data_IF_442712336434
#
_entry.id   IF_442712336434
#
_cell.length_a   1.000
_cell.length_b   1.000
_cell.length_c   1.000
_cell.angle_alpha   90.00
_cell.angle_beta   90.00
_cell.angle_gamma   90.00
#
_symmetry.space_group_name_H-M   'P 1'
#
loop_
_entity.id
_entity.type
_entity.pdbx_description
1 polymer ?
#
# COMPACT_ATOMS: atom_id res chain seq x y z
N UNK A 1 3.53 12.00 -5.90
CA UNK A 1 2.04 11.59 -5.38
C UNK A 1 3.03 13.11 -4.12
N UNK A 2 4.17 12.26 -3.58
CA UNK A 2 4.52 13.61 -1.95
C UNK A 2 5.06 14.62 -2.81
N UNK A 3 5.65 14.52 -3.59
CA UNK A 3 6.27 15.81 -4.35
C UNK A 3 5.08 17.00 -4.25
N UNK A 4 4.24 16.48 -5.15
CA UNK A 4 2.97 17.25 -5.64
C UNK A 4 1.94 17.96 -4.11
N UNK A 5 2.10 17.06 -3.16
CA UNK A 5 1.42 17.58 -2.15
C UNK A 5 2.36 18.25 -1.25
N UNK A 6 3.38 18.14 -1.44
CA UNK A 6 4.83 19.12 -0.68
C UNK A 6 4.83 20.19 -1.54
N UNK A 7 4.51 20.74 -2.95
CA UNK A 7 4.42 21.44 -3.19
C UNK A 7 3.53 22.52 -2.78
N UNK A 8 2.17 22.24 -2.20
CA UNK A 8 1.25 22.84 -1.92
C UNK A 8 0.97 23.92 -0.61
N UNK A 9 0.79 24.67 -0.60
CA UNK A 9 1.17 25.95 0.48
C UNK A 9 0.36 25.78 1.75
N UNK A 10 -0.41 25.01 1.30
CA UNK A 10 -1.09 24.76 2.86
C UNK A 10 -0.97 22.81 3.25
N UNK A 11 0.11 21.96 2.86
CA UNK A 11 0.72 21.41 3.02
C UNK A 11 1.68 20.65 3.58
N UNK A 12 1.78 19.85 4.89
CA UNK A 12 2.88 19.60 5.45
C UNK A 12 3.13 18.32 4.92
N UNK A 13 4.14 17.64 4.50
CA UNK A 13 4.49 15.96 4.75
C UNK A 13 5.81 15.88 5.58
N UNK A 14 5.41 15.11 6.72
CA UNK A 14 6.78 14.59 7.53
C UNK A 14 6.84 12.96 7.20
N UNK A 15 8.19 12.65 6.75
CA UNK A 15 8.62 11.14 6.47
C UNK A 15 9.34 11.02 7.82
N UNK A 16 9.64 9.55 7.71
CA UNK A 16 10.35 8.62 9.32
C UNK A 16 9.42 9.27 10.42
N UNK A 17 7.65 9.24 10.27
CA UNK A 17 6.90 9.47 11.50
C UNK A 17 6.06 8.29 11.15
N UNK A 18 5.50 8.07 12.29
CA UNK A 18 5.04 6.39 12.30
C UNK A 18 3.50 6.76 13.34
N UNK A 19 2.71 6.86 12.52
CA UNK A 19 1.36 6.61 13.71
C UNK A 19 1.07 5.48 13.97
N UNK A 20 1.18 5.74 15.68
CA UNK A 20 0.97 3.95 16.34
C UNK A 20 0.01 3.90 16.82
N UNK A 21 -0.97 4.77 17.08
CA UNK A 21 -2.35 5.19 17.99
C UNK A 21 -3.04 6.25 17.75
N UNK A 22 -4.42 5.74 17.93
CA UNK A 22 -5.23 6.82 17.86
C UNK A 22 -6.30 7.10 19.34
N UNK A 23 -6.82 7.79 19.64
CA UNK A 23 -7.45 8.32 20.62
C UNK A 23 -9.07 9.11 19.67
N UNK A 24 -10.64 9.00 20.19
CA UNK A 24 -11.01 10.22 20.19
C UNK A 24 -11.71 10.68 21.09
N UNK A 25 -11.16 11.85 20.95
CA UNK A 25 -11.59 12.80 22.28
C UNK A 25 -13.40 13.17 22.63
N UNK A 26 -13.46 13.51 24.05
CA UNK A 26 -14.73 14.27 24.38
C UNK A 26 -15.63 14.82 23.42
N UNK A 27 -14.60 15.65 22.67
CA UNK A 27 -15.39 16.94 21.74
C UNK A 27 -15.42 16.34 20.25
N UNK A 28 -14.83 14.96 20.07
CA UNK A 28 -15.32 14.84 18.85
C UNK A 28 -13.78 14.56 17.83
N UNK A 29 -12.72 15.32 18.24
CA UNK A 29 -11.60 15.63 17.52
C UNK A 29 -10.91 14.38 17.79
N UNK A 30 -9.93 13.79 16.80
CA UNK A 30 -9.02 12.59 17.10
C UNK A 30 -7.73 13.20 17.48
N UNK A 31 -7.43 12.83 18.55
CA UNK A 31 -5.71 12.71 18.83
C UNK A 31 -4.92 11.20 18.11
N UNK A 32 -3.66 11.78 17.30
CA UNK A 32 -3.02 10.83 16.83
C UNK A 32 -1.92 10.81 17.36
N UNK A 33 -1.40 9.78 17.68
CA UNK A 33 -0.18 9.28 18.53
C UNK A 33 0.95 9.12 17.58
N UNK A 34 2.00 10.14 17.26
CA UNK A 34 3.03 10.07 16.50
C UNK A 34 4.39 9.46 16.95
N UNK A 35 5.10 8.32 16.42
CA UNK A 35 6.39 8.11 16.74
C UNK A 35 7.64 8.85 15.80
N UNK A 36 8.55 9.76 15.67
CA UNK A 36 9.63 9.80 14.78
C UNK A 36 10.40 8.49 14.94
N UNK A 37 10.76 7.97 13.91
CA UNK A 37 11.41 6.91 13.88
C UNK A 37 12.97 7.50 13.74
N UNK A 38 13.66 8.52 13.44
CA UNK A 38 14.81 8.59 13.58
C UNK A 38 15.35 9.33 15.17
N UNK A 39 14.61 9.95 15.75
CA UNK A 39 14.79 10.65 17.50
C UNK A 39 14.09 9.27 18.01
N UNK A 40 12.97 8.66 18.25
CA UNK A 40 12.85 7.65 18.69
C UNK A 40 11.64 8.16 19.43
N UNK A 41 11.22 9.61 19.89
CA UNK A 41 10.38 10.39 20.36
C UNK A 41 8.92 10.37 19.96
N UNK A 42 8.15 10.32 21.05
CA UNK A 42 6.45 10.28 20.67
C UNK A 42 5.76 11.51 20.93
N UNK A 43 5.04 11.73 20.10
CA UNK A 43 4.32 13.25 19.79
C UNK A 43 3.07 13.06 20.21
N UNK A 44 1.92 14.09 20.43
CA UNK A 44 0.28 13.96 20.41
C UNK A 44 -0.20 14.90 19.40
N UNK A 45 -0.49 14.93 17.78
CA UNK A 45 -1.45 15.39 17.14
C UNK A 45 -3.18 15.49 17.23
N UNK A 46 -3.65 16.49 17.52
CA UNK A 46 -5.34 17.03 17.51
C UNK A 46 -5.49 17.77 16.16
N UNK A 47 -6.29 16.92 15.86
CA UNK A 47 -7.20 17.08 14.64
C UNK A 47 -8.40 16.86 14.76
N UNK A 48 -9.17 17.93 12.94
CA UNK A 48 -10.76 16.91 13.28
C UNK A 48 -10.95 15.96 12.40
N UNK A 49 -10.07 16.07 11.40
CA UNK A 49 -10.59 14.47 10.47
C UNK A 49 -9.03 14.06 10.48
N UNK A 50 -8.99 12.39 10.07
CA UNK A 50 -8.37 11.41 10.14
C UNK A 50 -8.60 10.88 8.68
N UNK A 51 -7.22 10.38 8.07
CA UNK A 51 -7.64 9.73 6.57
C UNK A 51 -6.72 8.78 6.66
N UNK A 52 -6.74 7.67 6.73
CA UNK A 52 -5.91 6.31 6.31
C UNK A 52 -5.36 5.78 4.95
N UNK A 53 -4.65 6.73 4.45
CA UNK A 53 -3.92 6.01 3.36
C UNK A 53 -2.87 4.90 3.26
N UNK A 54 -2.84 4.00 4.19
CA UNK A 54 -1.56 3.40 4.51
C UNK A 54 -1.16 1.74 3.75
N UNK A 55 -1.60 1.68 2.71
CA UNK A 55 -1.80 0.47 1.97
C UNK A 55 -2.11 -0.60 2.51
N UNK A 56 -1.61 -1.79 2.94
CA UNK A 56 -1.36 -3.07 3.39
C UNK A 56 -1.31 -2.78 4.68
N UNK A 57 -0.90 -1.83 5.43
CA UNK A 57 -0.94 -1.15 6.99
C UNK A 57 -2.30 -0.72 7.15
N UNK A 58 -3.33 -0.26 5.96
CA UNK A 58 -4.42 0.41 6.15
C UNK A 58 -5.44 -0.30 7.73
N UNK A 59 -6.19 -1.66 7.48
CA UNK A 59 -6.46 -2.52 8.54
C UNK A 59 -6.28 -2.37 10.09
N UNK A 60 -4.88 -1.96 10.29
CA UNK A 60 -4.24 -2.40 11.88
C UNK A 60 -4.35 -1.27 11.93
N UNK A 61 -4.03 0.27 11.37
CA UNK A 61 -4.71 1.44 11.61
C UNK A 61 -5.64 1.43 11.87
N UNK A 62 -6.70 1.23 11.21
CA UNK A 62 -8.20 1.60 11.45
C UNK A 62 -8.66 0.27 13.00
N UNK A 63 -8.19 -0.15 13.29
CA UNK A 63 -8.61 -1.01 14.18
C UNK A 63 -8.11 -0.92 15.69
N UNK A 64 -7.31 0.15 15.57
CA UNK A 64 -6.63 0.88 16.47
C UNK A 64 -7.36 2.19 16.82
N UNK A 65 -8.17 2.95 16.08
CA UNK A 65 -9.34 3.81 16.23
C UNK A 65 -10.87 3.21 17.00
N UNK A 66 -10.70 2.01 17.06
CA UNK A 66 -11.55 1.44 17.91
C UNK A 66 -12.95 1.72 17.42
N UNK A 67 -13.28 2.50 16.63
CA UNK A 67 -14.30 2.79 15.54
C UNK A 67 -15.16 1.24 16.15
N UNK A 68 -16.55 0.95 15.74
CA UNK A 68 -17.33 -0.27 15.64
C UNK A 68 -16.89 -0.77 14.32
N UNK A 69 -16.94 -0.74 13.17
CA UNK A 69 -16.73 -0.21 11.66
C UNK A 69 -15.42 -1.12 11.77
N UNK A 70 -14.06 -1.04 11.96
CA UNK A 70 -13.20 -1.57 12.03
C UNK A 70 -12.85 -2.83 12.60
N UNK A 71 -13.69 -3.60 13.26
CA UNK A 71 -13.84 -5.08 14.10
C UNK A 71 -13.91 -5.96 12.68
N UNK A 72 -14.71 -5.63 11.92
CA UNK A 72 -15.23 -6.41 11.18
C UNK A 72 -14.58 -6.89 9.76
N UNK A 73 -13.44 -5.80 9.49
CA UNK A 73 -12.76 -5.74 8.68
C UNK A 73 -11.14 -6.64 8.77
N UNK A 74 -11.00 -7.80 7.59
CA UNK A 74 -10.05 -8.34 8.06
C UNK A 74 -8.85 -7.79 6.40
N UNK A 75 -7.69 -7.98 6.64
CA UNK A 75 -6.85 -8.10 5.76
C UNK A 75 -6.35 -9.65 4.67
N UNK A 76 -6.59 -9.98 3.60
CA UNK A 76 -5.89 -11.25 3.50
C UNK A 76 -4.69 -10.55 2.68
N UNK A 77 -3.54 -10.86 3.09
CA UNK A 77 -1.92 -10.48 2.58
C UNK A 77 -1.88 -11.28 1.20
N UNK A 78 -1.62 -10.81 0.55
CA UNK A 78 -1.35 -11.53 -1.33
C UNK A 78 -0.07 -11.08 -1.30
N UNK A 79 0.63 -11.87 -1.57
CA UNK A 79 2.03 -11.49 -1.97
C UNK A 79 2.23 -11.51 -3.36
N UNK A 80 3.13 -10.85 -4.44
CA UNK A 80 4.01 -11.11 -5.35
C UNK A 80 4.96 -11.17 -5.68
N UNK A 81 5.16 -12.43 -6.59
CA UNK A 81 6.56 -12.16 -7.37
C UNK A 81 6.97 -11.58 -8.24
N UNK A 82 7.98 -10.84 -8.93
CA UNK A 82 8.14 -9.71 -9.99
C UNK A 82 9.60 -10.78 -10.75
N UNK A 83 9.33 -10.60 -12.03
CA UNK A 83 10.44 -10.82 -12.76
C UNK A 83 10.70 -9.35 -14.16
N UNK A 84 12.05 -9.23 -14.00
CA UNK A 84 12.24 -7.81 -14.59
C UNK A 84 12.71 -8.47 -16.02
N UNK A 85 12.63 -7.48 -17.16
CA UNK A 85 13.36 -8.37 -18.45
C UNK A 85 13.75 -7.06 -18.72
N UNK A 86 15.31 -6.71 -18.96
CA UNK A 86 15.72 -5.25 -19.32
C UNK A 86 15.96 -5.36 -21.07
N UNK A 87 15.90 -6.65 -21.47
CA UNK A 87 16.51 -6.90 -22.84
C UNK A 87 15.78 -6.35 -23.72
N UNK A 88 16.46 -4.97 -24.26
CA UNK A 88 15.22 -4.48 -25.02
C UNK A 88 14.89 -4.69 -26.61
N UNK A 89 15.37 -6.26 -27.19
CA UNK A 89 14.86 -6.51 -28.36
C UNK A 89 13.24 -7.61 -28.01
N UNK A 90 13.97 -8.02 -26.70
CA UNK A 90 12.43 -8.57 -26.06
C UNK A 90 11.55 -7.47 -25.56
N UNK A 91 11.77 -6.61 -25.49
CA UNK A 91 10.38 -5.39 -24.82
C UNK A 91 9.70 -5.14 -26.10
N UNK A 92 10.84 -4.26 -26.97
CA UNK A 92 9.87 -4.23 -28.60
C UNK A 92 8.98 -4.99 -28.88
N UNK A 93 9.23 -6.26 -29.25
CA UNK A 93 8.44 -7.35 -29.18
C UNK A 93 6.75 -7.78 -28.56
N UNK A 94 7.12 -7.00 -27.25
CA UNK A 94 5.93 -7.04 -26.07
C UNK A 94 4.99 -5.29 -25.91
N UNK A 95 4.12 -5.21 -26.42
CA UNK A 95 3.65 -3.71 -26.04
C UNK A 95 2.30 -4.17 -25.58
N UNK A 96 1.88 -4.78 -25.07
CA UNK A 96 0.38 -5.63 -24.73
C UNK A 96 0.60 -6.11 -22.92
N UNK A 97 -0.50 -5.50 -22.48
CA UNK A 97 -0.76 -6.72 -20.86
C UNK A 97 -1.37 -8.09 -21.23
N UNK A 98 -0.70 -8.84 -21.03
CA UNK A 98 -1.26 -10.53 -21.10
C UNK A 98 -1.63 -11.15 -19.90
N UNK A 99 -2.17 -11.83 -19.72
CA UNK A 99 -2.83 -12.79 -18.19
C UNK A 99 -2.68 -14.10 -18.77
N UNK A 100 -2.38 -14.85 -18.25
CA UNK A 100 -2.49 -16.32 -18.24
C UNK A 100 -3.61 -16.68 -18.09
N UNK A 101 -4.16 -17.97 -18.70
CA UNK A 101 -5.49 -18.54 -18.76
C UNK A 101 -5.52 -19.18 -17.35
N UNK A 102 -6.56 -18.81 -16.73
CA UNK A 102 -7.02 -19.54 -15.31
C UNK A 102 -7.25 -20.54 -15.46
N UNK A 103 -6.73 -21.97 -14.76
CA UNK A 103 -7.25 -23.28 -14.69
C UNK A 103 -8.92 -23.48 -14.17
N UNK A 104 -9.82 -24.16 -14.34
CA UNK A 104 -10.76 -24.14 -14.19
C UNK A 104 -11.01 -24.47 -12.21
N UNK A 105 -11.76 -23.08 -11.59
CA UNK A 105 -12.05 -23.20 -10.18
C UNK A 105 -11.04 -22.22 -9.48
N UNK A 106 -10.06 -21.88 -10.22
CA UNK A 106 -9.17 -21.05 -9.27
C UNK A 106 -9.56 -19.88 -9.21
N UNK A 107 -9.56 -18.91 -7.91
CA UNK A 107 -9.94 -17.19 -7.94
C UNK A 107 -9.59 -16.49 -8.83
N UNK A 108 -9.88 -16.04 -9.37
CA UNK A 108 -9.88 -14.38 -10.54
C UNK A 108 -8.75 -13.96 -10.26
N UNK A 109 -7.42 -14.22 -9.79
CA UNK A 109 -6.29 -13.29 -9.64
C UNK A 109 -4.89 -14.41 -9.43
N UNK A 110 -5.04 -15.57 -9.41
CA UNK A 110 -4.01 -16.25 -9.40
C UNK A 110 -2.76 -16.52 -10.65
N UNK A 111 -3.36 -16.39 -11.71
CA UNK A 111 -2.46 -16.43 -12.76
C UNK A 111 -1.95 -15.52 -12.79
N UNK A 112 -0.30 -15.85 -13.79
CA UNK A 112 0.69 -14.90 -14.22
C UNK A 112 0.44 -14.26 -15.23
N UNK A 113 0.72 -12.62 -15.11
CA UNK A 113 0.60 -11.30 -16.35
C UNK A 113 1.56 -11.31 -16.49
N UNK A 114 1.61 -10.33 -17.89
CA UNK A 114 3.20 -10.00 -18.20
C UNK A 114 2.78 -8.90 -18.76
N UNK A 115 3.39 -7.91 -17.95
CA UNK A 115 2.90 -6.27 -18.08
C UNK A 115 4.21 -5.30 -18.53
N UNK A 116 3.74 -4.39 -19.45
CA UNK A 116 4.66 -3.42 -19.84
C UNK A 116 4.91 -2.42 -18.66
N UNK A 117 6.35 -2.01 -18.52
CA UNK A 117 5.83 -0.69 -17.62
C UNK A 117 7.36 0.27 -17.09
N UNK A 118 7.30 1.51 -17.37
CA UNK A 118 7.88 2.52 -17.06
C UNK A 118 8.95 2.83 -15.74
N UNK A 119 10.07 2.67 -15.41
CA UNK A 119 10.90 2.72 -14.37
C UNK A 119 11.68 3.52 -14.82
N UNK A 120 11.93 4.87 -13.95
CA UNK A 120 13.20 5.81 -14.26
C UNK A 120 12.79 6.84 -16.00
N UNK A 121 11.60 6.20 -16.05
CA UNK A 121 11.58 6.54 -17.79
C UNK A 121 12.42 6.00 -18.76
N UNK A 122 12.46 4.53 -18.25
CA UNK A 122 13.26 3.53 -19.16
C UNK A 122 12.21 2.65 -19.26
N UNK A 123 11.46 1.75 -20.04
CA UNK A 123 10.75 0.80 -20.23
C UNK A 123 11.27 -0.49 -20.07
N UNK A 124 10.61 -1.13 -19.76
CA UNK A 124 10.60 -2.34 -18.73
C UNK A 124 9.78 -3.91 -19.07
N UNK A 125 9.83 -5.00 -18.84
CA UNK A 125 8.76 -5.74 -18.92
C UNK A 125 8.96 -6.80 -17.68
N UNK A 126 7.52 -7.02 -17.01
CA UNK A 126 7.63 -7.56 -16.05
C UNK A 126 6.54 -8.71 -15.83
N UNK A 127 7.11 -10.19 -15.71
CA UNK A 127 6.18 -10.84 -15.41
C UNK A 127 5.84 -11.02 -13.96
N UNK A 128 4.67 -10.69 -13.62
CA UNK A 128 4.33 -10.73 -11.98
C UNK A 128 3.44 -11.93 -11.80
N UNK A 129 3.91 -12.60 -10.77
CA UNK A 129 2.90 -13.86 -10.31
C UNK A 129 2.93 -13.29 -8.68
N UNK A 130 1.12 -13.49 -8.49
CA UNK A 130 0.56 -13.32 -7.20
C UNK A 130 0.76 -15.13 -6.35
N UNK A 131 1.14 -14.77 -5.59
CA UNK A 131 0.87 -16.21 -4.34
C UNK A 131 0.17 -15.80 -3.30
N UNK A 132 -0.93 -16.68 -3.06
CA UNK A 132 -1.54 -16.79 -1.73
C UNK A 132 -0.78 -17.64 -1.28
N UNK A 133 -0.40 -17.16 -0.19
CA UNK A 133 0.52 -17.52 0.97
C UNK A 133 -1.20 -18.50 1.71
N UNK A 134 -1.13 -19.90 1.70
CA UNK A 134 -1.70 -20.28 2.44
C UNK A 134 -1.72 -19.87 4.11
N UNK A 135 -1.93 -19.75 4.32
CA UNK A 135 -1.49 -19.25 6.14
C UNK A 135 -2.09 -20.78 6.69
N UNK A 136 -0.94 -22.12 6.37
CA UNK A 136 -1.48 -23.42 7.08
C UNK A 136 -0.13 -23.83 7.35
N UNK A 137 1.00 -23.40 8.26
CA UNK A 137 2.77 -23.59 8.62
C UNK A 137 2.62 -23.39 10.43
#
# INVERSE_FOLDING_TARGET
>A
MAKSIEAHPNATVQFNHEVVDFEQLSNGQWEVTVKNRLTGEKFKQVTDYVFIGAGGGAIPLLQKTGIPESKHLGGFPISGQFLACTNPQVIEQHDAKVYGKEPPGTPPMTVPHLDTRYIDGQEHYYLDHLLMLDLNS
#
